data_IF_769788816607
#
_entry.id   IF_769788816607
#
_cell.length_a   1.000
_cell.length_b   1.000
_cell.length_c   1.000
_cell.angle_alpha   90.00
_cell.angle_beta   90.00
_cell.angle_gamma   90.00
#
_symmetry.space_group_name_H-M   'P 1'
#
loop_
_entity.id
_entity.type
_entity.pdbx_description
1 polymer ?
#
# COMPACT_ATOMS: atom_id res chain seq x y z
N UNK A 1 -2.43 -4.26 -23.04
CA UNK A 1 -3.32 -5.46 -22.70
C UNK A 1 -1.97 -6.00 -21.84
N UNK A 2 -1.55 -6.10 -21.03
CA UNK A 2 -1.13 -6.69 -20.10
C UNK A 2 -1.59 -7.54 -19.18
N UNK A 3 -1.47 -9.25 -19.49
CA UNK A 3 -2.00 -10.20 -18.53
C UNK A 3 -1.48 -9.89 -17.11
N UNK A 4 -2.43 -9.79 -16.01
CA UNK A 4 -1.69 -9.71 -15.01
C UNK A 4 -1.56 -11.06 -13.86
N UNK A 5 -0.30 -11.28 -13.64
CA UNK A 5 -0.08 -12.86 -12.96
C UNK A 5 -0.86 -12.28 -12.21
N UNK A 6 -2.87 -12.71 -11.51
CA UNK A 6 -2.78 -12.67 -10.42
C UNK A 6 -2.45 -14.27 -9.50
N UNK A 7 -1.07 -13.41 -8.57
CA UNK A 7 -1.40 -14.36 -7.58
C UNK A 7 -2.50 -14.48 -6.76
N UNK A 8 -2.68 -16.03 -6.12
CA UNK A 8 -3.85 -16.64 -6.33
C UNK A 8 -3.57 -16.08 -4.64
N UNK A 9 -5.26 -14.85 -3.47
CA UNK A 9 -5.16 -14.75 -2.92
C UNK A 9 -5.22 -15.28 -2.08
N UNK A 10 -5.16 -15.58 -0.42
CA UNK A 10 -5.11 -16.07 0.79
C UNK A 10 -7.39 -15.93 0.89
N UNK A 11 -7.56 -17.04 1.08
CA UNK A 11 -9.06 -16.88 1.51
C UNK A 11 -9.57 -15.49 2.70
N UNK A 12 -9.88 -14.75 2.17
CA UNK A 12 -10.26 -13.57 3.31
C UNK A 12 -9.21 -12.52 3.64
N UNK A 13 -8.18 -12.79 2.13
CA UNK A 13 -7.48 -11.31 1.88
C UNK A 13 -7.83 -10.15 2.48
N UNK A 14 -7.32 -9.59 3.46
CA UNK A 14 -7.59 -7.99 3.29
C UNK A 14 -6.29 -7.43 2.38
N UNK A 15 -6.41 -6.18 1.88
CA UNK A 15 -5.84 -5.63 0.90
C UNK A 15 -5.13 -4.16 1.37
N UNK A 16 -3.71 -4.00 1.44
CA UNK A 16 -3.16 -2.40 1.72
C UNK A 16 -2.54 -1.53 0.42
N UNK A 17 -3.57 -0.88 -0.42
CA UNK A 17 -2.89 0.10 -1.05
C UNK A 17 -1.89 0.82 -0.39
N UNK A 18 -0.93 1.19 -1.23
CA UNK A 18 0.31 1.88 -0.78
C UNK A 18 0.80 2.83 -1.81
N UNK A 19 0.80 3.82 -2.09
CA UNK A 19 1.35 4.96 -2.73
C UNK A 19 2.66 5.36 -2.35
N UNK A 20 4.12 5.09 -2.82
CA UNK A 20 4.92 4.96 -2.59
C UNK A 20 5.20 6.97 -1.66
N UNK A 21 5.32 7.75 -2.44
CA UNK A 21 5.24 9.01 -2.29
C UNK A 21 4.82 9.73 -0.99
N UNK A 22 5.60 10.13 0.16
CA UNK A 22 5.45 10.72 1.26
C UNK A 22 4.67 9.44 2.34
N UNK A 23 4.68 8.34 2.10
CA UNK A 23 4.44 6.89 3.14
C UNK A 23 5.31 5.82 3.08
N UNK A 24 6.00 5.37 2.01
CA UNK A 24 6.99 4.44 2.54
C UNK A 24 8.85 5.56 1.99
N UNK A 25 8.90 7.10 1.96
CA UNK A 25 9.48 7.55 2.05
C UNK A 25 9.18 9.38 2.09
N UNK A 26 10.44 10.16 2.39
CA UNK A 26 9.06 11.87 2.55
C UNK A 26 8.92 12.23 1.02
N UNK A 27 8.01 12.82 1.08
CA UNK A 27 7.96 13.60 -0.34
C UNK A 27 8.19 14.86 -0.48
N UNK A 28 8.59 15.61 0.99
CA UNK A 28 9.03 16.82 2.03
C UNK A 28 10.30 16.71 2.24
N UNK A 29 11.39 17.64 1.45
CA UNK A 29 12.54 17.45 2.07
C UNK A 29 13.85 17.18 1.40
N UNK A 30 14.43 17.21 0.64
CA UNK A 30 15.67 17.23 0.27
C UNK A 30 15.78 16.45 -1.19
N UNK A 31 16.21 16.93 -2.31
CA UNK A 31 16.32 16.11 -3.55
C UNK A 31 17.24 14.96 -3.51
N UNK A 32 18.03 14.97 -2.80
CA UNK A 32 19.21 13.74 -2.87
C UNK A 32 19.44 12.24 -2.36
N UNK A 33 17.68 12.23 -1.08
CA UNK A 33 17.41 10.73 -0.96
C UNK A 33 17.30 10.08 -2.09
N UNK A 34 17.94 9.48 -2.46
CA UNK A 34 17.47 8.16 -3.42
C UNK A 34 16.12 7.41 -2.79
N UNK A 35 15.25 7.24 -3.83
CA UNK A 35 13.99 6.79 -3.01
C UNK A 35 14.32 5.20 -2.76
N UNK A 36 14.69 5.11 -1.34
CA UNK A 36 15.01 4.13 -0.55
C UNK A 36 13.46 3.94 0.34
N UNK A 37 13.27 2.88 -0.27
CA UNK A 37 11.96 2.92 1.10
C UNK A 37 12.05 2.53 2.47
N UNK A 38 12.69 3.69 3.05
CA UNK A 38 13.26 3.63 4.72
C UNK A 38 12.45 3.79 5.70
N UNK A 39 11.28 3.42 5.20
CA UNK A 39 10.03 3.31 5.79
C UNK A 39 9.43 2.01 5.56
N UNK A 40 9.64 1.22 4.90
CA UNK A 40 9.20 -0.24 4.14
C UNK A 40 9.69 -1.34 5.33
N UNK A 41 10.84 -1.23 6.19
CA UNK A 41 11.01 -1.99 7.49
C UNK A 41 9.90 -1.81 8.46
N UNK A 42 9.40 -0.35 8.53
CA UNK A 42 8.57 -0.18 9.77
C UNK A 42 7.14 -0.63 9.47
N UNK A 43 6.37 -0.84 7.88
CA UNK A 43 5.44 -0.90 7.99
C UNK A 43 5.73 -2.43 7.95
N UNK A 44 6.66 -3.23 7.32
CA UNK A 44 6.90 -4.90 7.02
C UNK A 44 6.83 -4.88 9.04
N UNK A 45 7.08 -4.63 10.36
CA UNK A 45 7.06 -4.57 11.00
C UNK A 45 5.67 -4.74 11.47
N UNK A 46 4.54 -3.81 11.30
CA UNK A 46 3.63 -3.23 11.63
C UNK A 46 2.49 -4.33 11.09
N UNK A 47 3.39 -5.14 10.03
CA UNK A 47 2.30 -6.21 9.01
C UNK A 47 2.65 -7.58 9.77
N UNK A 48 3.75 -7.86 10.15
CA UNK A 48 4.12 -9.42 10.30
C UNK A 48 3.12 -9.96 11.53
N UNK A 49 2.57 -9.10 12.88
CA UNK A 49 1.42 -9.67 13.05
C UNK A 49 -0.07 -10.53 12.21
N UNK A 50 -0.05 -9.97 10.99
CA UNK A 50 -1.26 -10.20 10.36
C UNK A 50 -0.87 -10.84 8.98
N UNK A 51 -0.70 -11.70 8.72
CA UNK A 51 0.30 -12.77 7.60
C UNK A 51 -0.82 -12.45 6.55
N UNK A 52 -2.58 -12.50 6.55
CA UNK A 52 -3.07 -12.29 5.74
C UNK A 52 -3.34 -10.97 4.80
N UNK A 53 -2.36 -10.16 5.44
CA UNK A 53 -2.61 -8.72 5.01
C UNK A 53 -1.61 -8.50 3.98
N UNK A 54 -2.56 -8.39 2.57
CA UNK A 54 -1.69 -8.24 0.89
C UNK A 54 -1.39 -6.62 0.73
N UNK A 55 -0.39 -6.74 0.20
CA UNK A 55 0.16 -5.18 -0.31
C UNK A 55 -0.52 -5.34 -1.98
N UNK A 56 -1.07 -3.98 -2.47
CA UNK A 56 -0.64 -3.71 -3.52
C UNK A 56 -0.26 -2.25 -3.66
N UNK A 57 0.79 -2.31 -4.54
CA UNK A 57 1.49 -1.27 -4.85
C UNK A 57 0.96 -0.19 -6.00
N UNK A 58 0.61 1.02 -5.43
CA UNK A 58 0.20 2.44 -6.37
C UNK A 58 2.02 2.99 -7.43
N UNK A 59 1.93 2.89 -8.28
CA UNK A 59 3.44 3.55 -8.47
C UNK A 59 3.23 4.74 -9.44
N UNK A 60 3.93 5.80 -9.54
CA UNK A 60 3.45 6.76 -10.43
C UNK A 60 4.13 6.53 -11.59
N UNK A 61 4.04 7.05 -13.17
CA UNK A 61 4.95 7.01 -14.27
C UNK A 61 6.19 7.51 -14.05
N UNK A 62 6.78 8.24 -13.47
CA UNK A 62 7.74 8.65 -12.75
C UNK A 62 8.83 7.58 -12.25
N UNK A 63 8.26 6.82 -11.51
CA UNK A 63 8.64 5.49 -10.89
C UNK A 63 8.42 3.90 -11.52
N UNK A 64 8.83 4.30 -12.81
CA UNK A 64 8.93 3.58 -13.97
C UNK A 64 10.21 2.43 -13.37
N UNK A 65 10.33 1.88 -12.69
CA UNK A 65 10.97 0.62 -12.56
C UNK A 65 9.93 -0.67 -12.52
N UNK A 66 10.66 -1.63 -12.72
CA UNK A 66 10.06 -2.92 -13.06
C UNK A 66 9.34 -3.68 -11.72
N UNK A 67 8.05 -3.97 -11.68
CA UNK A 67 7.74 -4.51 -10.86
C UNK A 67 8.52 -5.47 -9.93
N UNK A 68 9.70 -6.36 -10.06
CA UNK A 68 10.32 -7.32 -9.68
C UNK A 68 12.22 -6.23 -9.00
N UNK A 69 12.28 -5.79 -9.61
CA UNK A 69 12.87 -4.63 -9.35
C UNK A 69 12.72 -3.66 -7.79
N UNK A 70 11.00 -2.83 -8.19
CA UNK A 70 10.24 -2.33 -6.67
C UNK A 70 10.08 -3.51 -5.71
N UNK A 71 10.18 -4.91 -5.58
CA UNK A 71 9.29 -6.08 -4.98
C UNK A 71 11.01 -5.73 -4.12
N UNK A 72 12.27 -6.22 -4.77
CA UNK A 72 13.53 -6.37 -4.60
C UNK A 72 13.37 -5.13 -3.70
N UNK A 73 13.53 -4.06 -3.84
CA UNK A 73 13.67 -2.80 -3.32
C UNK A 73 13.29 -2.52 -1.76
N UNK A 74 11.62 -3.00 -2.10
CA UNK A 74 10.79 -2.86 -0.54
C UNK A 74 11.54 -4.12 0.29
N UNK A 75 12.69 -4.95 -0.02
CA UNK A 75 13.18 -5.79 1.06
C UNK A 75 11.86 -7.03 1.43
N UNK A 76 11.53 -7.24 2.56
CA UNK A 76 10.95 -7.81 2.86
C UNK A 76 9.14 -7.97 2.82
N UNK A 77 9.02 -6.33 2.98
CA UNK A 77 7.18 -5.96 2.19
C UNK A 77 7.38 -6.20 0.89
N UNK A 78 8.24 -6.67 0.06
CA UNK A 78 8.22 -6.59 -1.52
C UNK A 78 7.42 -8.49 -1.59
N UNK A 79 7.65 -9.20 -0.48
CA UNK A 79 6.92 -10.17 -0.49
C UNK A 79 5.60 -10.61 -0.34
N UNK A 80 5.32 -9.64 0.45
CA UNK A 80 3.16 -9.32 0.41
C UNK A 80 2.90 -8.73 -0.82
N UNK A 81 3.97 -8.14 -1.60
CA UNK A 81 3.42 -7.34 -2.80
C UNK A 81 2.42 -8.28 -3.54
N UNK A 82 1.21 -8.60 -3.90
CA UNK A 82 0.67 -9.30 -4.74
C UNK A 82 0.25 -8.92 -6.23
N UNK A 83 0.37 -7.23 -6.17
CA UNK A 83 0.38 -6.40 -7.63
C UNK A 83 1.13 -4.85 -7.49
N UNK A 84 1.12 -4.27 -8.79
CA UNK A 84 1.91 -3.03 -8.97
C UNK A 84 1.20 -2.44 -9.93
N UNK A 85 0.45 -1.66 -9.42
CA UNK A 85 -0.65 -0.64 -10.42
C UNK A 85 -0.02 0.59 -10.71
N UNK A 86 -0.07 1.22 -12.04
CA UNK A 86 0.59 2.63 -12.19
C UNK A 86 -0.63 3.12 -12.24
N UNK A 87 -0.61 4.24 -11.03
CA UNK A 87 -1.64 5.61 -11.26
C UNK A 87 -1.29 6.81 -10.83
N UNK A 88 -1.73 7.84 -11.30
CA UNK A 88 -1.81 9.05 -10.82
C UNK A 88 -2.37 9.46 -9.34
N UNK A 89 -2.43 10.34 -8.69
CA UNK A 89 -3.29 11.26 -7.62
C UNK A 89 -4.56 11.20 -7.80
N UNK A 90 -5.19 11.42 -9.30
CA UNK A 90 -6.43 11.69 -9.54
C UNK A 90 -6.98 10.87 -9.80
N UNK A 91 -6.88 9.32 -10.39
CA UNK A 91 -6.89 8.13 -10.79
C UNK A 91 -6.65 7.07 -9.79
N UNK A 92 -6.59 7.63 -8.72
CA UNK A 92 -6.63 6.48 -7.69
C UNK A 92 -7.25 5.66 -7.20
N UNK A 93 -8.84 6.47 -7.17
CA UNK A 93 -10.38 6.32 -7.19
C UNK A 93 -10.87 4.68 -8.09
N UNK A 94 -10.70 5.48 -9.33
CA UNK A 94 -10.83 4.53 -9.81
C UNK A 94 -9.83 3.32 -10.50
N UNK A 95 -8.82 3.36 -10.70
CA UNK A 95 -7.79 2.57 -10.66
C UNK A 95 -8.09 1.00 -9.48
N UNK A 96 -8.51 2.03 -8.11
CA UNK A 96 -8.14 0.68 -7.12
C UNK A 96 -9.55 -0.08 -7.51
N UNK A 97 -10.39 0.96 -8.05
CA UNK A 97 -12.38 -0.08 -8.02
C UNK A 97 -11.94 -0.79 -9.46
N UNK A 98 -11.27 -0.31 -10.63
CA UNK A 98 -11.09 -1.45 -11.36
C UNK A 98 -10.02 -2.73 -11.02
N UNK A 99 -9.46 -2.75 -10.10
CA UNK A 99 -8.57 -3.89 -9.45
C UNK A 99 -9.85 -4.42 -8.77
N UNK A 100 -10.52 -4.11 -7.79
CA UNK A 100 -11.27 -4.47 -6.97
C UNK A 100 -12.35 -5.87 -7.55
N UNK A 101 -12.96 -4.82 -8.44
CA UNK A 101 -13.54 -5.44 -9.85
C UNK A 101 -13.45 -7.24 -10.16
N UNK A 102 -12.47 -7.14 -10.47
CA UNK A 102 -11.25 -8.40 -10.56
C UNK A 102 -11.02 -9.42 -9.73
N UNK A 103 -11.03 -8.79 -8.23
CA UNK A 103 -10.86 -9.77 -6.84
C UNK A 103 -12.08 -9.40 -5.96
N UNK A 104 -13.00 -9.75 -6.09
CA UNK A 104 -14.55 -10.06 -5.37
C UNK A 104 -14.09 -10.57 -3.83
N UNK A 105 -13.14 -11.28 -3.85
CA UNK A 105 -12.77 -12.36 -2.62
C UNK A 105 -12.22 -11.71 -1.66
N UNK A 106 -11.21 -10.61 -1.70
CA UNK A 106 -10.75 -9.15 -0.84
C UNK A 106 -12.00 -8.73 -0.03
N UNK A 107 -11.87 -8.86 1.40
CA UNK A 107 -13.40 -8.46 2.41
C UNK A 107 -12.81 -6.87 3.07
N UNK A 108 -11.84 -6.69 3.16
CA UNK A 108 -11.46 -5.51 3.50
C UNK A 108 -10.32 -4.95 2.63
N UNK A 109 -9.92 -3.25 2.46
CA UNK A 109 -9.22 -2.58 1.73
C UNK A 109 -9.03 -1.76 2.78
N UNK A 110 -7.76 -1.25 2.57
CA UNK A 110 -7.05 0.27 3.17
C UNK A 110 -6.04 0.77 2.18
N UNK A 111 -6.09 2.42 1.99
CA UNK A 111 -5.14 3.22 1.65
C UNK A 111 -3.86 4.12 2.42
N UNK A 112 -3.32 3.76 1.95
CA UNK A 112 -2.03 4.40 2.52
C UNK A 112 -1.50 5.52 1.30
N UNK A 113 -2.02 7.05 1.89
CA UNK A 113 -1.55 8.00 0.15
C UNK A 113 -1.51 9.43 1.24
N UNK A 114 0.01 9.79 0.83
CA UNK A 114 0.43 11.63 1.38
C UNK A 114 -1.12 12.46 0.84
N UNK A 115 -1.65 12.73 -0.15
CA UNK A 115 -2.85 13.03 -0.92
C UNK A 115 -4.03 12.97 -0.16
N UNK A 116 -4.69 11.65 0.27
CA UNK A 116 -5.93 11.21 0.10
C UNK A 116 -6.28 10.70 -1.20
N UNK A 117 -7.51 9.78 -1.58
CA UNK A 117 -7.86 8.76 -2.40
C UNK A 117 -9.31 9.24 -2.44
N UNK A 118 -9.74 9.23 -1.88
CA UNK A 118 -11.38 9.25 -1.28
C UNK A 118 -11.84 7.74 -2.79
N UNK A 119 -11.88 6.91 -1.89
CA UNK A 119 -12.28 5.54 -2.60
C UNK A 119 -13.28 5.38 -1.12
N UNK A 120 -14.69 4.91 -1.86
CA UNK A 120 -15.76 4.56 -1.55
C UNK A 120 -15.56 3.17 -0.43
N UNK A 121 -16.33 2.62 0.55
CA UNK A 121 -16.21 1.63 0.97
C UNK A 121 -14.63 1.24 1.58
N UNK A 122 -13.88 1.71 1.29
CA UNK A 122 -12.43 1.74 2.09
C UNK A 122 -11.83 2.55 3.36
N UNK A 123 -11.02 2.38 3.75
CA UNK A 123 -10.36 3.04 4.40
C UNK A 123 -9.22 3.85 3.83
N UNK A 124 -9.25 5.20 4.28
CA UNK A 124 -8.40 5.81 3.62
C UNK A 124 -7.20 6.58 4.81
N UNK A 125 -6.44 6.54 4.92
CA UNK A 125 -5.39 7.10 6.20
C UNK A 125 -4.36 7.75 5.05
N UNK A 126 -4.59 9.32 5.59
CA UNK A 126 -3.73 10.16 4.85
C UNK A 126 -2.49 10.29 5.56
N UNK A 127 -1.43 10.12 4.97
CA UNK A 127 -0.52 9.92 5.58
C UNK A 127 0.68 11.50 6.09
N UNK A 128 1.16 11.45 6.43
CA UNK A 128 2.63 12.76 6.58
C UNK A 128 3.35 12.67 6.24
N UNK A 129 3.26 13.81 5.14
CA UNK A 129 4.39 13.89 4.12
C UNK A 129 5.83 14.07 4.27
N UNK A 130 6.26 13.98 5.65
CA UNK A 130 7.71 14.48 5.90
C UNK A 130 8.12 13.11 6.70
N UNK A 131 6.79 12.72 7.41
CA UNK A 131 7.16 10.98 8.25
C UNK A 131 6.55 9.98 7.76
N UNK A 132 5.87 10.11 6.75
CA UNK A 132 4.81 8.96 6.59
C UNK A 132 4.54 7.79 6.90
N UNK A 133 4.77 6.60 6.66
CA UNK A 133 3.68 5.27 8.05
C UNK A 133 4.98 5.75 9.47
N UNK A 134 5.81 6.50 9.02
CA UNK A 134 6.69 6.58 10.45
C UNK A 134 5.66 7.36 11.25
N UNK A 135 5.09 8.21 11.36
CA UNK A 135 4.34 9.25 11.81
C UNK A 135 3.05 8.46 13.03
N UNK A 136 3.17 8.72 14.23
CA UNK A 136 2.54 7.90 15.60
C UNK A 136 0.82 7.85 15.25
N UNK A 137 0.24 8.90 14.25
CA UNK A 137 -0.88 9.08 14.27
C UNK A 137 -1.22 7.98 12.91
N UNK A 138 -0.37 8.05 12.42
CA UNK A 138 -0.74 6.99 11.16
C UNK A 138 -0.51 5.50 11.35
N UNK A 139 0.70 5.44 12.27
CA UNK A 139 0.30 3.97 12.67
C UNK A 139 -0.26 3.71 14.09
N UNK A 140 -1.22 4.48 14.35
CA UNK A 140 -2.43 4.36 15.33
C UNK A 140 -3.27 4.08 14.08
N UNK A 141 -3.64 4.93 13.51
CA UNK A 141 -4.85 4.37 12.25
C UNK A 141 -4.86 3.31 11.72
N UNK A 142 -3.37 2.36 11.18
CA UNK A 142 -3.18 1.51 10.14
C UNK A 142 -3.15 0.17 11.06
N UNK A 143 -2.59 0.53 12.84
CA UNK A 143 -2.92 -0.66 13.28
C UNK A 143 -4.38 -0.78 14.31
N UNK A 144 -5.38 0.67 14.45
CA UNK A 144 -7.05 -0.03 14.39
C UNK A 144 -7.68 -0.57 13.46
N UNK A 145 -7.11 -0.32 12.35
CA UNK A 145 -7.86 -1.17 10.76
C UNK A 145 -7.41 -2.51 11.01
N UNK A 146 -6.28 -2.56 11.35
CA UNK A 146 -5.13 -4.18 11.61
C UNK A 146 -6.09 -4.81 12.49
N UNK A 147 -6.73 -4.52 13.71
CA UNK A 147 -7.21 -4.96 15.03
C UNK A 147 -9.01 -5.17 14.43
N UNK A 148 -9.50 -4.40 13.64
CA UNK A 148 -10.78 -4.69 13.66
C UNK A 148 -11.25 -5.97 13.77
N UNK A 149 -10.63 -7.37 12.64
CA UNK A 149 -10.78 -8.28 12.69
C UNK A 149 -10.90 -9.29 14.01
N UNK A 150 -9.73 -8.76 15.15
CA UNK A 150 -9.45 -9.57 16.05
C UNK A 150 -10.50 -9.45 16.74
N UNK A 151 -11.56 -8.44 16.75
CA UNK A 151 -12.33 -8.59 18.01
C UNK A 151 -13.49 -9.68 17.57
N UNK A 152 -13.54 -9.76 16.08
CA UNK A 152 -14.79 -10.22 15.41
C UNK A 152 -14.40 -12.54 15.28
N UNK A 153 -13.47 -13.11 16.04
CA UNK A 153 -12.94 -14.21 15.97
C UNK A 153 -12.60 -14.62 17.72
#
# INVERSE_FOLDING_TARGET
MRLLVCHPLPLRARVLFIRSNGVLFASEGSPEMTRRYVWAPVLESLLVPYPDVCVVFLRSEEEAQEPETLKGNLGRLGQRVIDVLTSDDRSIAETVRGWREHHPEVRQMCLLTSAGGAVADMVDIVCDAARGVSAIEVKSQLQGWLEVERMVA
#
